data_IF_335834481707
#
_entry.id   IF_335834481707
#
_cell.length_a   1.000
_cell.length_b   1.000
_cell.length_c   1.000
_cell.angle_alpha   90.00
_cell.angle_beta   90.00
_cell.angle_gamma   90.00
#
_symmetry.space_group_name_H-M   'P 1'
#
loop_
_entity.id
_entity.type
_entity.pdbx_description
1 polymer ?
#
# COMPACT_ATOMS: atom_id res chain seq x y z
N UNK A 1 -41.61 13.20 -54.59
CA UNK A 1 -41.58 12.65 -52.55
C UNK A 1 -43.09 12.56 -51.98
N UNK A 2 -43.21 10.82 -51.65
CA UNK A 2 -44.32 10.76 -51.98
C UNK A 2 -44.87 11.16 -50.38
N UNK A 3 -46.02 11.05 -50.08
CA UNK A 3 -46.89 11.76 -48.82
C UNK A 3 -46.22 10.40 -47.80
N UNK A 4 -46.14 9.37 -47.60
CA UNK A 4 -45.67 8.33 -46.99
C UNK A 4 -44.26 8.16 -46.63
N UNK A 5 -43.59 8.68 -47.69
CA UNK A 5 -42.04 8.82 -47.06
C UNK A 5 -41.69 10.53 -46.43
N UNK A 6 -42.58 10.97 -46.60
CA UNK A 6 -42.76 12.45 -45.66
C UNK A 6 -42.95 11.92 -44.04
N UNK A 7 -43.81 11.20 -44.14
CA UNK A 7 -44.76 11.03 -42.91
C UNK A 7 -43.30 9.89 -42.19
N UNK A 8 -43.25 9.16 -42.55
CA UNK A 8 -42.06 8.32 -42.10
C UNK A 8 -40.76 9.16 -41.54
N UNK A 9 -40.14 10.06 -42.42
CA UNK A 9 -39.38 11.35 -41.96
C UNK A 9 -39.58 11.35 -40.85
N UNK A 10 -40.90 12.49 -40.90
CA UNK A 10 -40.88 12.68 -39.66
C UNK A 10 -41.19 11.74 -38.67
N UNK A 11 -41.35 11.05 -38.93
CA UNK A 11 -41.32 10.58 -37.36
C UNK A 11 -40.22 9.76 -37.03
N UNK A 12 -39.32 9.79 -37.84
CA UNK A 12 -38.24 9.29 -37.88
C UNK A 12 -37.32 10.44 -36.84
N UNK A 13 -37.45 11.52 -37.68
CA UNK A 13 -36.89 12.91 -36.86
C UNK A 13 -37.43 13.32 -35.32
N UNK A 14 -38.99 13.38 -35.06
CA UNK A 14 -39.01 13.32 -33.51
C UNK A 14 -38.75 12.06 -32.86
N UNK A 15 -38.68 10.47 -33.09
CA UNK A 15 -38.41 9.54 -32.60
C UNK A 15 -36.92 9.83 -32.01
N UNK A 16 -35.89 10.57 -33.17
CA UNK A 16 -34.79 10.53 -32.49
C UNK A 16 -34.41 12.00 -31.53
N UNK A 17 -34.90 12.91 -31.48
CA UNK A 17 -35.42 14.42 -30.86
C UNK A 17 -35.90 14.25 -29.52
N UNK A 18 -36.75 13.04 -29.16
CA UNK A 18 -37.27 12.29 -27.44
C UNK A 18 -36.38 11.48 -26.98
N UNK A 19 -35.25 10.16 -28.38
CA UNK A 19 -34.86 9.65 -27.73
C UNK A 19 -33.59 9.94 -27.04
N UNK A 20 -32.87 10.87 -27.80
CA UNK A 20 -31.52 11.52 -27.10
C UNK A 20 -31.78 12.28 -25.44
N UNK A 21 -32.73 12.78 -25.44
CA UNK A 21 -32.81 13.76 -23.72
C UNK A 21 -33.24 12.65 -22.71
N UNK A 22 -33.70 11.53 -23.20
CA UNK A 22 -34.06 10.31 -21.97
C UNK A 22 -33.14 9.66 -21.61
N UNK A 23 -31.87 9.02 -22.34
CA UNK A 23 -31.17 8.69 -22.39
C UNK A 23 -29.84 9.51 -21.32
N UNK A 24 -29.57 10.45 -21.29
CA UNK A 24 -28.64 11.83 -20.88
C UNK A 24 -29.21 12.03 -19.32
N UNK A 25 -30.82 11.54 -18.84
CA UNK A 25 -31.06 11.47 -17.88
C UNK A 25 -30.77 10.58 -16.88
N UNK A 26 -29.81 9.82 -17.08
CA UNK A 26 -29.63 8.75 -15.48
C UNK A 26 -28.79 9.67 -14.52
N UNK A 27 -29.50 10.12 -13.55
CA UNK A 27 -29.20 10.73 -12.94
C UNK A 27 -28.20 9.58 -11.82
N UNK A 28 -27.33 9.27 -12.02
CA UNK A 28 -26.38 8.55 -11.07
C UNK A 28 -26.58 9.17 -9.54
N UNK A 29 -27.64 9.52 -8.89
CA UNK A 29 -27.35 9.66 -7.41
C UNK A 29 -26.75 8.77 -6.36
N UNK A 30 -25.64 8.73 -6.07
CA UNK A 30 -24.79 8.04 -4.99
C UNK A 30 -24.61 9.36 -3.87
N UNK A 31 -25.23 8.99 -2.79
CA UNK A 31 -24.94 9.91 -1.82
C UNK A 31 -23.56 9.53 -0.93
N UNK A 32 -22.67 9.56 -0.94
CA UNK A 32 -21.56 9.23 -0.35
C UNK A 32 -21.37 9.74 1.11
N UNK A 33 -21.57 9.16 2.60
CA UNK A 33 -21.15 9.53 3.47
C UNK A 33 -20.20 9.96 3.57
N UNK A 34 -19.55 11.22 4.23
CA UNK A 34 -18.35 11.79 4.75
C UNK A 34 -17.79 10.30 5.42
N UNK A 35 -16.79 9.99 4.98
CA UNK A 35 -16.04 8.77 5.64
C UNK A 35 -15.12 9.77 7.05
N UNK A 36 -15.81 9.76 8.26
CA UNK A 36 -14.91 10.37 9.26
C UNK A 36 -14.40 9.70 9.90
N UNK A 37 -12.68 9.15 9.71
CA UNK A 37 -12.19 8.29 10.34
C UNK A 37 -11.85 9.24 11.94
N UNK A 38 -12.12 7.89 12.59
CA UNK A 38 -12.05 7.94 14.22
C UNK A 38 -10.42 7.94 14.79
N UNK A 39 -9.76 9.00 15.00
CA UNK A 39 -8.14 8.99 15.67
C UNK A 39 -8.18 7.90 16.64
N UNK A 40 -7.54 6.69 16.11
CA UNK A 40 -6.76 5.48 17.53
C UNK A 40 -5.24 5.46 17.43
N UNK A 41 -5.18 6.49 18.99
CA UNK A 41 -3.43 6.01 19.07
C UNK A 41 -3.55 4.52 20.29
N UNK A 42 -2.21 3.87 19.75
CA UNK A 42 -1.84 2.85 20.65
C UNK A 42 -0.10 2.98 20.85
N UNK A 43 0.08 2.60 22.28
CA UNK A 43 1.20 2.47 22.65
C UNK A 43 1.86 1.37 22.66
N UNK A 44 3.09 1.32 21.98
CA UNK A 44 3.54 -0.51 21.71
C UNK A 44 4.96 -0.36 22.40
N UNK A 45 5.23 -1.19 23.21
CA UNK A 45 6.89 -0.86 23.89
C UNK A 45 6.64 -2.39 23.86
N UNK A 46 7.75 -2.95 23.43
CA UNK A 46 8.61 -4.01 22.67
C UNK A 46 9.87 -4.66 22.68
N UNK A 47 10.86 -4.87 22.55
CA UNK A 47 12.17 -5.55 22.21
C UNK A 47 12.48 -6.45 21.40
N UNK A 48 13.53 -5.95 20.38
CA UNK A 48 13.90 -6.46 18.86
C UNK A 48 15.32 -7.18 19.42
N UNK A 49 15.45 -8.50 19.04
CA UNK A 49 16.93 -9.23 19.17
C UNK A 49 17.73 -9.14 18.15
N UNK A 50 18.50 -8.41 17.65
CA UNK A 50 19.49 -8.37 16.51
C UNK A 50 20.47 -9.73 17.12
N UNK A 51 20.81 -10.97 16.27
CA UNK A 51 21.55 -11.44 16.64
C UNK A 51 22.80 -11.43 15.18
N UNK A 52 23.90 -10.78 15.07
CA UNK A 52 24.73 -10.80 13.73
C UNK A 52 25.84 -11.87 13.67
N UNK A 53 26.15 -12.48 14.81
CA UNK A 53 27.03 -13.11 15.12
C UNK A 53 26.53 -14.56 16.39
N UNK A 54 27.19 -15.63 16.00
CA UNK A 54 27.01 -16.92 16.44
C UNK A 54 26.42 -18.05 15.91
N UNK A 55 26.07 -18.98 16.86
CA UNK A 55 25.68 -20.52 16.23
C UNK A 55 24.03 -20.30 15.62
N UNK A 56 23.65 -19.70 15.89
CA UNK A 56 22.47 -18.88 15.32
C UNK A 56 21.36 -17.60 15.21
N UNK A 57 22.43 -16.88 13.93
CA UNK A 57 22.15 -15.42 13.64
C UNK A 57 20.97 -15.16 13.03
N UNK A 58 20.51 -14.01 13.57
CA UNK A 58 19.01 -13.06 13.00
C UNK A 58 18.88 -12.52 11.79
N UNK A 59 20.07 -11.75 11.79
CA UNK A 59 20.49 -11.10 10.89
C UNK A 59 21.67 -11.37 10.08
N UNK A 60 21.71 -11.64 8.63
CA UNK A 60 22.35 -12.41 7.63
C UNK A 60 23.30 -11.07 6.24
N UNK A 61 24.49 -10.71 6.64
CA UNK A 61 24.97 -9.74 5.43
C UNK A 61 24.73 -10.22 4.12
N UNK A 62 24.05 -9.26 2.91
CA UNK A 62 23.78 -10.02 1.83
C UNK A 62 24.78 -8.82 0.90
N UNK A 63 25.18 -7.72 1.46
CA UNK A 63 25.85 -7.04 0.44
C UNK A 63 27.21 -6.00 1.12
N UNK A 64 27.82 -5.81 0.52
CA UNK A 64 28.64 -4.70 1.12
C UNK A 64 29.81 -3.98 -0.52
N UNK A 65 30.32 -2.79 0.31
CA UNK A 65 31.33 -2.38 -1.13
C UNK A 65 32.35 -3.10 -0.92
N UNK A 66 33.02 -2.90 -2.38
CA UNK A 66 34.22 -3.94 -2.96
C UNK A 66 35.52 -2.59 -2.12
N UNK A 67 35.23 -1.47 -1.73
CA UNK A 67 36.37 -0.34 -1.06
C UNK A 67 36.08 -0.86 0.35
N UNK A 68 37.41 -1.34 1.13
CA UNK A 68 37.64 -1.75 2.11
C UNK A 68 38.07 -0.38 2.97
N UNK A 69 38.95 0.44 2.59
CA UNK A 69 39.63 1.26 3.32
C UNK A 69 38.93 2.50 3.49
N UNK A 70 37.34 2.49 2.80
CA UNK A 70 36.53 4.12 3.22
C UNK A 70 36.13 3.85 4.92
N UNK A 71 35.76 2.59 5.36
CA UNK A 71 34.67 2.26 6.26
C UNK A 71 35.51 1.14 7.29
N UNK A 72 36.45 0.75 7.32
CA UNK A 72 37.19 -0.25 8.08
C UNK A 72 36.79 0.18 9.52
N UNK A 73 36.87 2.12 10.33
CA UNK A 73 37.05 2.37 10.82
C UNK A 73 35.73 2.83 11.67
N UNK A 74 34.38 2.26 10.63
CA UNK A 74 33.17 3.46 11.07
C UNK A 74 32.39 2.36 11.79
N UNK A 75 32.29 2.75 13.43
CA UNK A 75 31.71 2.16 14.66
C UNK A 75 30.69 1.42 14.67
N UNK A 76 29.65 1.25 13.46
CA UNK A 76 28.54 1.04 13.49
C UNK A 76 27.91 0.63 11.89
N UNK A 77 26.95 -0.42 11.51
CA UNK A 77 26.34 -0.28 10.35
C UNK A 77 24.98 1.14 9.88
N UNK A 78 25.01 1.77 10.73
CA UNK A 78 24.73 3.78 10.63
C UNK A 78 25.78 3.71 9.67
N UNK A 79 25.20 3.87 8.33
CA UNK A 79 26.49 5.13 7.58
C UNK A 79 27.47 3.89 7.09
N UNK A 80 27.60 2.77 7.26
CA UNK A 80 28.18 1.46 6.65
C UNK A 80 27.49 1.10 5.68
N UNK A 81 28.07 1.25 4.61
CA UNK A 81 26.96 0.50 2.88
C UNK A 81 27.02 -1.40 3.02
N UNK A 82 27.23 -1.66 4.02
CA UNK A 82 26.60 -3.14 4.31
C UNK A 82 25.00 -3.46 4.17
N UNK A 83 24.71 -4.45 3.31
CA UNK A 83 22.84 -4.60 3.63
C UNK A 83 23.18 -5.79 4.08
N UNK A 84 21.85 -5.79 5.27
CA UNK A 84 21.73 -7.06 5.93
C UNK A 84 20.23 -6.98 5.80
N UNK A 85 19.81 -8.34 5.47
CA UNK A 85 18.47 -8.97 5.73
C UNK A 85 18.45 -9.55 7.36
N UNK A 86 17.39 -9.61 7.96
CA UNK A 86 16.70 -9.86 9.26
C UNK A 86 15.52 -10.53 9.03
N UNK A 87 15.78 -11.64 10.34
CA UNK A 87 14.37 -12.06 10.91
C UNK A 87 14.76 -12.26 12.18
N UNK A 88 14.05 -11.38 12.66
CA UNK A 88 14.93 -10.95 14.57
C UNK A 88 13.21 -11.24 14.94
N UNK A 89 13.76 -12.00 16.58
CA UNK A 89 12.95 -12.11 17.77
C UNK A 89 12.36 -10.49 17.96
N UNK A 90 10.29 -10.78 18.34
CA UNK A 90 9.98 -9.26 18.94
C UNK A 90 9.28 -10.23 20.47
N UNK A 91 9.89 -9.67 21.52
CA UNK A 91 9.31 -9.86 22.65
C UNK A 91 8.85 -8.98 23.19
N UNK A 92 8.15 -9.36 24.57
CA UNK A 92 7.32 -8.15 25.54
C UNK A 92 8.60 -7.72 26.53
N UNK A 93 9.54 -8.78 26.53
CA UNK A 93 10.71 -8.15 27.69
C UNK A 93 11.93 -7.98 26.95
N UNK A 94 12.89 -8.06 27.88
CA UNK A 94 14.34 -7.57 27.67
C UNK A 94 14.84 -9.23 26.80
N UNK A 95 14.20 -10.09 28.10
CA UNK A 95 15.11 -11.55 27.62
C UNK A 95 14.54 -12.29 26.40
N UNK A 96 15.90 -12.78 25.74
CA UNK A 96 14.50 -14.03 24.83
C UNK A 96 13.97 -14.78 24.82
N UNK A 97 14.13 -15.24 26.16
CA UNK A 97 13.07 -16.33 27.21
C UNK A 97 11.56 -15.35 27.43
N UNK A 98 11.10 -14.29 27.23
CA UNK A 98 10.13 -13.72 27.62
C UNK A 98 8.78 -13.56 26.53
N UNK A 99 7.92 -13.63 26.70
CA UNK A 99 7.04 -13.99 25.79
C UNK A 99 6.87 -12.95 24.29
N UNK A 100 6.31 -13.86 23.42
CA UNK A 100 6.79 -13.74 22.11
C UNK A 100 5.71 -12.91 21.77
N UNK A 101 6.31 -12.05 21.26
CA UNK A 101 4.92 -10.82 20.45
C UNK A 101 4.37 -10.21 18.91
N UNK A 102 5.66 -10.67 18.34
CA UNK A 102 5.98 -11.09 17.02
C UNK A 102 6.86 -12.20 16.57
N UNK A 103 6.92 -12.90 15.38
CA UNK A 103 8.09 -13.93 14.80
C UNK A 103 8.17 -13.86 13.47
#
# INVERSE_FOLDING_TARGET
MERRSMLVYVVVVVCNLIVIPTCCHCHYYSKSLPYTPAEKVTELHFFFHDTINGENPSAIKVAHPSFPTAFNDTPGPFGSPSIFVINDLVTAGPEKTSQVTSS
#
